data_IF_246736029174
#
_entry.id   IF_246736029174
#
_cell.length_a   1.000
_cell.length_b   1.000
_cell.length_c   1.000
_cell.angle_alpha   90.00
_cell.angle_beta   90.00
_cell.angle_gamma   90.00
#
_symmetry.space_group_name_H-M   'P 1'
#
loop_
_entity.id
_entity.type
_entity.pdbx_description
1 polymer ?
#
# COMPACT_ATOMS: atom_id res chain seq x y z
N UNK A 1 -28.85 35.83 -49.17
CA UNK A 1 -28.92 36.48 -48.48
C UNK A 1 -29.47 35.58 -46.84
N UNK A 2 -30.86 35.02 -47.59
CA UNK A 2 -31.10 34.26 -46.47
C UNK A 2 -30.74 32.92 -45.82
N UNK A 3 -29.62 32.18 -46.71
CA UNK A 3 -28.81 31.05 -45.83
C UNK A 3 -27.57 31.36 -44.91
N UNK A 4 -26.95 32.91 -45.09
CA UNK A 4 -26.25 33.45 -44.51
C UNK A 4 -26.86 33.80 -42.61
N UNK A 5 -28.08 34.09 -42.38
CA UNK A 5 -28.20 34.36 -41.67
C UNK A 5 -28.65 32.83 -40.74
N UNK A 6 -29.17 32.16 -41.62
CA UNK A 6 -29.22 30.79 -40.75
C UNK A 6 -28.32 30.01 -40.22
N UNK A 7 -26.77 30.30 -41.22
CA UNK A 7 -25.38 30.00 -40.28
C UNK A 7 -25.24 30.22 -39.47
N UNK A 8 -25.27 31.56 -39.57
CA UNK A 8 -25.28 32.68 -37.78
C UNK A 8 -25.61 32.08 -37.22
N UNK A 9 -26.79 31.85 -36.79
CA UNK A 9 -27.61 31.50 -36.07
C UNK A 9 -27.56 30.24 -35.37
N UNK A 10 -27.08 28.89 -36.54
CA UNK A 10 -26.51 27.80 -35.64
C UNK A 10 -25.58 28.08 -35.64
N UNK A 11 -24.39 29.04 -35.56
CA UNK A 11 -22.85 28.96 -34.40
C UNK A 11 -23.45 29.54 -33.49
N UNK A 12 -24.23 30.30 -33.72
CA UNK A 12 -24.19 31.30 -32.24
C UNK A 12 -25.31 30.41 -31.12
N UNK A 13 -26.04 29.30 -31.92
CA UNK A 13 -26.50 28.26 -31.12
C UNK A 13 -25.86 27.38 -30.50
N UNK A 14 -24.74 26.49 -31.42
CA UNK A 14 -23.96 25.94 -30.84
C UNK A 14 -23.11 26.33 -29.94
N UNK A 15 -22.47 27.38 -29.99
CA UNK A 15 -21.86 28.06 -29.02
C UNK A 15 -22.22 28.55 -27.52
N UNK A 16 -23.59 28.24 -27.45
CA UNK A 16 -24.31 28.79 -26.64
C UNK A 16 -24.90 27.48 -26.07
N UNK A 17 -24.65 26.59 -26.69
CA UNK A 17 -25.04 24.68 -26.22
C UNK A 17 -23.45 24.71 -24.98
N UNK A 18 -22.47 24.87 -26.07
CA UNK A 18 -21.33 24.34 -25.22
C UNK A 18 -20.30 25.14 -24.39
N UNK A 19 -20.94 26.76 -24.36
CA UNK A 19 -21.05 27.23 -23.72
C UNK A 19 -21.52 26.68 -21.91
N UNK A 20 -23.25 26.62 -22.28
CA UNK A 20 -24.08 26.36 -21.24
C UNK A 20 -23.78 24.55 -20.48
N UNK A 21 -22.76 23.82 -21.53
CA UNK A 21 -22.31 22.66 -21.12
C UNK A 21 -21.20 23.26 -20.33
N UNK A 22 -20.26 23.66 -20.46
CA UNK A 22 -19.42 24.14 -19.64
C UNK A 22 -19.44 24.83 -18.50
N UNK A 23 -20.63 25.39 -18.08
CA UNK A 23 -21.02 26.34 -16.99
C UNK A 23 -21.92 25.20 -16.17
N UNK A 24 -22.07 24.19 -16.27
CA UNK A 24 -22.56 23.14 -15.61
C UNK A 24 -21.52 21.71 -14.81
N UNK A 25 -20.67 21.85 -15.86
CA UNK A 25 -19.29 20.87 -15.62
C UNK A 25 -19.14 21.66 -14.12
N UNK A 26 -19.35 21.89 -12.92
CA UNK A 26 -18.70 22.18 -11.65
C UNK A 26 -17.39 21.36 -11.44
N UNK A 27 -16.23 22.42 -11.59
CA UNK A 27 -15.11 21.17 -10.98
C UNK A 27 -14.76 20.70 -9.79
N UNK A 28 -16.02 21.20 -8.68
CA UNK A 28 -15.65 20.42 -7.34
C UNK A 28 -15.86 18.58 -7.40
N UNK A 29 -16.53 18.49 -8.64
CA UNK A 29 -17.20 16.52 -8.96
C UNK A 29 -16.15 15.46 -8.69
N UNK A 30 -14.71 16.00 -9.75
CA UNK A 30 -13.58 14.93 -10.25
C UNK A 30 -12.95 14.65 -8.80
N UNK A 31 -12.47 15.75 -8.23
CA UNK A 31 -11.39 15.81 -6.92
C UNK A 31 -11.96 14.93 -5.89
N UNK A 32 -13.52 14.81 -5.39
CA UNK A 32 -13.92 14.32 -4.34
C UNK A 32 -14.38 12.81 -5.17
N UNK A 33 -14.81 12.91 -6.42
CA UNK A 33 -14.42 11.45 -6.60
C UNK A 33 -13.57 10.52 -6.50
N UNK A 34 -12.30 11.02 -6.95
CA UNK A 34 -10.98 10.46 -7.01
C UNK A 34 -10.33 10.05 -5.53
N UNK A 35 -10.25 11.29 -4.57
CA UNK A 35 -10.33 10.46 -2.98
C UNK A 35 -10.81 9.92 -2.65
N UNK A 36 -12.54 9.68 -2.95
CA UNK A 36 -13.59 8.68 -2.63
C UNK A 36 -12.92 7.29 -2.69
N UNK A 37 -12.62 7.25 -4.01
CA UNK A 37 -11.83 6.51 -4.99
C UNK A 37 -10.81 5.43 -4.50
N UNK A 38 -9.88 6.45 -3.71
CA UNK A 38 -8.36 6.25 -3.22
C UNK A 38 -8.46 5.44 -1.99
N UNK A 39 -9.16 6.51 -1.18
CA UNK A 39 -9.74 5.87 0.17
C UNK A 39 -10.37 4.40 0.33
N UNK A 40 -11.27 3.85 -0.59
CA UNK A 40 -12.27 2.60 -0.82
C UNK A 40 -11.30 2.25 -1.21
N UNK A 41 -10.24 1.95 -1.92
CA UNK A 41 -9.13 1.29 -2.51
C UNK A 41 -8.06 0.86 -1.49
N UNK A 42 -8.14 2.08 -0.42
CA UNK A 42 -7.13 1.74 0.63
C UNK A 42 -7.62 0.76 1.86
N UNK A 43 -8.86 1.42 1.84
CA UNK A 43 -9.34 0.52 3.17
C UNK A 43 -10.07 -1.41 2.44
N UNK A 44 -10.70 -1.13 1.20
CA UNK A 44 -10.21 -3.03 0.75
C UNK A 44 -8.71 -3.23 0.99
N UNK A 45 -7.91 -2.66 0.42
CA UNK A 45 -6.24 -3.64 0.82
C UNK A 45 -5.81 -3.78 2.01
N UNK A 46 -6.33 -2.58 2.76
CA UNK A 46 -5.95 -2.76 4.60
C UNK A 46 -6.60 -3.72 5.21
N UNK A 47 -7.99 -4.25 4.64
CA UNK A 47 -8.89 -5.39 5.37
C UNK A 47 -8.39 -6.64 4.96
N UNK A 48 -7.64 -6.99 3.22
CA UNK A 48 -7.06 -7.91 2.89
C UNK A 48 -6.25 -8.78 3.33
N UNK A 49 -4.77 -7.66 3.53
CA UNK A 49 -3.94 -7.91 3.38
C UNK A 49 -3.51 -8.85 4.60
N UNK A 50 -4.47 -8.89 5.89
CA UNK A 50 -4.46 -9.99 7.09
C UNK A 50 -4.90 -11.35 6.70
N UNK A 51 -6.02 -11.26 5.53
CA UNK A 51 -6.63 -12.42 4.75
C UNK A 51 -5.60 -13.16 4.24
N UNK A 52 -4.93 -12.64 3.55
CA UNK A 52 -3.95 -12.61 2.46
C UNK A 52 -2.80 -13.84 3.24
N UNK A 53 -2.14 -13.08 4.85
CA UNK A 53 -1.25 -13.13 5.14
C UNK A 53 -1.42 -14.81 5.26
N UNK A 54 -2.70 -15.12 6.21
CA UNK A 54 -3.39 -16.00 7.06
C UNK A 54 -3.18 -17.36 5.96
N UNK A 55 -4.04 -16.84 4.33
CA UNK A 55 -4.07 -17.82 3.59
C UNK A 55 -2.47 -18.22 3.48
N UNK A 56 -1.82 -17.77 3.00
CA UNK A 56 -0.23 -17.60 3.11
C UNK A 56 0.09 -18.70 4.08
N UNK A 57 -0.13 -18.62 4.98
CA UNK A 57 0.64 -19.22 6.41
C UNK A 57 -0.23 -20.81 6.64
N UNK A 58 -1.46 -20.69 6.21
CA UNK A 58 -2.48 -21.73 5.69
C UNK A 58 -2.06 -23.15 4.71
N UNK A 59 -1.09 -22.16 3.35
CA UNK A 59 -0.68 -23.17 2.68
C UNK A 59 0.93 -23.12 2.89
N UNK A 60 1.31 -22.80 3.59
CA UNK A 60 2.59 -22.99 4.09
C UNK A 60 4.08 -22.23 3.35
N UNK A 61 3.15 -21.47 2.61
CA UNK A 61 4.04 -20.45 1.39
C UNK A 61 3.22 -18.76 1.69
N UNK A 62 3.48 -17.97 2.74
CA UNK A 62 2.99 -16.82 3.36
C UNK A 62 3.88 -15.66 2.66
N UNK A 63 4.99 -15.86 2.12
CA UNK A 63 5.65 -15.02 1.83
C UNK A 63 5.46 -14.37 0.65
N UNK A 64 5.57 -16.14 -0.73
CA UNK A 64 5.56 -15.90 -1.71
C UNK A 64 3.70 -15.43 -2.38
N UNK A 65 2.65 -15.64 -1.35
CA UNK A 65 1.41 -15.54 -1.30
C UNK A 65 1.14 -13.85 -1.10
N UNK A 66 1.80 -13.34 -0.19
CA UNK A 66 1.89 -11.88 0.07
C UNK A 66 2.57 -10.96 -0.81
N UNK A 67 3.50 -11.49 -1.22
CA UNK A 67 4.08 -10.98 -2.87
C UNK A 67 3.30 -10.85 -3.96
N UNK A 68 2.40 -11.77 -4.28
CA UNK A 68 1.82 -12.24 -5.49
C UNK A 68 0.35 -11.01 -4.91
N UNK A 69 0.45 -10.63 -3.81
CA UNK A 69 -1.36 -9.90 -4.06
C UNK A 69 -0.63 -8.91 -4.05
N UNK A 70 0.72 -8.15 -3.07
CA UNK A 70 0.80 -7.15 -3.44
C UNK A 70 1.14 -6.46 -4.95
N UNK A 71 2.18 -7.45 -5.69
CA UNK A 71 2.05 -7.26 -7.03
C UNK A 71 0.96 -6.91 -7.78
N UNK A 72 -0.46 -7.74 -7.68
CA UNK A 72 -1.74 -7.38 -8.06
C UNK A 72 -2.30 -6.16 -7.39
N UNK A 73 -2.15 -5.78 -6.27
CA UNK A 73 -2.41 -4.25 -5.88
C UNK A 73 -1.72 -3.65 -6.05
N UNK A 74 -0.11 -3.18 -6.40
CA UNK A 74 0.15 -2.04 -7.58
C UNK A 74 -0.25 -2.03 -8.41
N UNK A 75 -0.55 -3.23 -9.30
CA UNK A 75 -0.67 -3.20 -10.81
C UNK A 75 -2.00 -2.18 -10.99
N UNK A 76 -2.60 -3.08 -10.39
CA UNK A 76 -4.44 -2.23 -9.89
C UNK A 76 -4.15 -0.70 -9.76
N UNK A 77 -3.39 -0.57 -8.24
CA UNK A 77 -3.82 1.00 -7.91
C UNK A 77 -2.86 1.48 -8.95
N UNK A 78 -1.60 1.23 -9.95
CA UNK A 78 -1.20 1.76 -11.25
C UNK A 78 -2.04 2.06 -12.68
N UNK A 79 -2.83 1.00 -12.49
CA UNK A 79 -3.86 1.00 -13.67
C UNK A 79 -5.04 2.42 -13.23
N UNK A 80 -4.91 2.52 -12.08
CA UNK A 80 -5.95 3.90 -11.60
C UNK A 80 -5.14 5.31 -11.61
N UNK A 81 -3.79 5.45 -12.17
CA UNK A 81 -3.22 6.49 -11.81
C UNK A 81 -2.58 6.57 -10.29
N UNK A 82 -2.46 5.95 -9.81
CA UNK A 82 -1.83 6.19 -8.17
C UNK A 82 -0.57 5.26 -8.08
N UNK A 83 0.12 6.06 -7.25
CA UNK A 83 1.21 5.28 -6.66
C UNK A 83 1.23 4.36 -5.67
N UNK A 84 1.40 3.42 -5.66
CA UNK A 84 1.59 2.46 -4.63
C UNK A 84 3.00 2.19 -3.40
N UNK A 85 3.34 2.35 -2.36
CA UNK A 85 4.31 2.13 -1.03
C UNK A 85 3.83 1.33 -0.88
N UNK A 86 4.72 0.34 -0.27
CA UNK A 86 4.21 -1.15 0.55
C UNK A 86 5.53 -1.40 1.23
N UNK A 87 5.57 -1.86 2.78
CA UNK A 87 6.33 -2.35 3.36
C UNK A 87 6.10 -3.41 4.23
N UNK A 88 6.24 -4.63 4.63
CA UNK A 88 5.53 -5.71 5.49
C UNK A 88 6.37 -6.35 6.11
N UNK A 89 6.05 -6.92 7.40
CA UNK A 89 6.91 -7.18 8.27
C UNK A 89 6.18 -8.95 9.26
N UNK A 90 7.09 -10.12 8.53
CA UNK A 90 6.20 -11.31 8.98
C UNK A 90 7.04 -11.85 10.41
N UNK A 91 6.56 -12.16 11.15
CA UNK A 91 7.43 -13.38 12.04
C UNK A 91 6.61 -14.71 11.99
N UNK A 92 7.79 -15.77 11.84
CA UNK A 92 7.26 -16.78 12.01
C UNK A 92 8.09 -17.82 12.86
N UNK A 93 7.29 -18.35 14.05
CA UNK A 93 8.22 -19.31 14.96
C UNK A 93 9.15 -20.34 13.70
N UNK A 94 10.09 -20.64 13.87
CA UNK A 94 10.69 -21.95 13.24
C UNK A 94 11.89 -22.48 14.47
N UNK A 95 10.84 -23.84 14.96
CA UNK A 95 11.02 -24.54 15.92
C UNK A 95 10.97 -23.80 17.91
N UNK A 96 12.46 -23.03 17.86
CA UNK A 96 12.82 -22.04 19.21
C UNK A 96 13.22 -21.10 18.68
N UNK A 97 13.16 -20.71 17.36
CA UNK A 97 13.78 -19.60 16.70
C UNK A 97 12.77 -18.74 16.31
N UNK A 98 12.75 -17.17 15.86
CA UNK A 98 11.83 -16.43 15.10
C UNK A 98 12.69 -16.21 14.17
N UNK A 99 11.94 -16.39 13.04
CA UNK A 99 12.32 -15.82 11.26
C UNK A 99 11.67 -14.26 11.35
N UNK A 100 11.75 -13.40 11.01
CA UNK A 100 11.86 -12.29 10.64
C UNK A 100 11.56 -11.73 8.83
N UNK A 101 10.83 -11.94 8.30
CA UNK A 101 11.02 -11.14 7.09
C UNK A 101 10.14 -10.18 6.72
N UNK A 102 11.06 -9.87 5.63
CA UNK A 102 10.32 -7.97 5.76
C UNK A 102 10.61 -7.93 3.83
N UNK A 103 9.41 -7.74 3.19
CA UNK A 103 9.17 -7.20 2.09
C UNK A 103 9.06 -5.59 1.41
N UNK A 104 9.73 -5.52 0.64
CA UNK A 104 10.17 -3.89 0.38
C UNK A 104 9.44 -3.60 -1.23
N UNK A 105 8.21 -3.13 -1.36
CA UNK A 105 7.47 -2.37 -2.70
C UNK A 105 7.45 -1.14 -2.66
N UNK A 106 8.48 0.07 -2.20
CA UNK A 106 8.43 1.32 -1.80
C UNK A 106 9.40 2.21 -3.01
N UNK A 107 9.72 1.06 -3.97
CA UNK A 107 10.36 1.96 -4.96
C UNK A 107 11.62 1.92 -5.22
N UNK A 108 12.63 1.81 -4.31
CA UNK A 108 14.30 1.31 -4.21
C UNK A 108 14.62 -0.02 -3.21
N UNK A 109 15.85 0.38 -3.25
CA UNK A 109 16.56 -1.02 -2.00
C UNK A 109 16.42 0.06 -0.37
N UNK A 110 15.56 -0.78 0.47
CA UNK A 110 15.93 -0.47 2.18
C UNK A 110 16.91 -1.40 2.88
N UNK A 111 17.24 -0.60 3.80
CA UNK A 111 18.31 -0.94 4.67
C UNK A 111 17.31 -0.76 6.02
N UNK A 112 16.94 -1.90 6.62
CA UNK A 112 15.60 -2.07 7.72
C UNK A 112 16.64 -2.45 8.73
N UNK A 113 16.77 -1.45 9.96
CA UNK A 113 17.57 -2.45 11.14
C UNK A 113 16.21 -2.97 12.21
N UNK A 114 16.47 -4.36 12.50
CA UNK A 114 15.43 -4.91 13.57
C UNK A 114 16.54 -5.37 14.84
N UNK A 115 15.54 -5.15 15.77
CA UNK A 115 16.06 -5.01 17.15
C UNK A 115 15.00 -6.48 17.88
N UNK A 116 15.58 -7.27 18.12
CA UNK A 116 14.63 -8.63 18.61
C UNK A 116 15.13 -8.79 20.09
N UNK A 117 14.50 -7.81 21.22
CA UNK A 117 14.90 -7.96 22.57
C UNK A 117 16.49 -7.42 22.95
N UNK A 118 16.67 -7.02 22.34
CA UNK A 118 18.58 -6.43 22.00
C UNK A 118 19.17 -7.09 21.38
N UNK A 119 19.10 -7.95 20.35
CA UNK A 119 19.40 -8.50 19.38
C UNK A 119 19.63 -7.87 18.26
N UNK A 120 20.22 -7.27 17.21
CA UNK A 120 20.19 -6.38 16.31
C UNK A 120 21.23 -6.90 14.88
N UNK A 121 19.85 -6.53 13.58
CA UNK A 121 20.87 -6.94 12.30
C UNK A 121 20.19 -5.56 11.59
N UNK A 122 20.94 -6.04 10.51
CA UNK A 122 20.18 -4.93 9.45
C UNK A 122 20.14 -5.91 7.95
N UNK A 123 18.94 -6.02 7.52
CA UNK A 123 18.34 -6.46 6.25
C UNK A 123 18.87 -5.89 5.29
N UNK A 124 19.14 -5.66 4.06
CA UNK A 124 18.96 -4.53 2.65
C UNK A 124 17.87 -5.52 1.92
N UNK A 125 16.67 -4.78 1.63
CA UNK A 125 15.64 -5.29 1.41
C UNK A 125 15.29 -4.55 -0.34
N UNK A 126 15.76 -5.24 -1.40
CA UNK A 126 15.44 -5.01 -2.49
C UNK A 126 14.36 -4.56 -2.54
N UNK A 127 13.98 -3.40 -3.41
CA UNK A 127 12.75 -2.97 -4.48
C UNK A 127 11.84 -4.30 -5.26
N UNK A 128 10.47 -4.61 -4.17
CA UNK A 128 10.19 -5.81 -5.43
C UNK A 128 10.75 -7.10 -4.49
N UNK A 129 11.37 -6.97 -3.60
CA UNK A 129 11.89 -7.86 -3.02
C UNK A 129 11.36 -8.27 -1.45
N UNK A 130 11.86 -9.72 -0.96
CA UNK A 130 11.89 -10.05 0.64
C UNK A 130 13.57 -10.09 0.94
N UNK A 131 13.91 -9.96 2.25
CA UNK A 131 14.70 -10.65 2.93
C UNK A 131 14.35 -11.34 4.22
N UNK A 132 15.35 -12.07 5.33
CA UNK A 132 14.83 -12.58 6.17
C UNK A 132 15.90 -12.74 7.21
N UNK A 133 15.95 -12.80 8.08
CA UNK A 133 16.86 -12.86 9.90
C UNK A 133 16.38 -14.17 11.23
N UNK A 134 17.06 -14.49 11.15
CA UNK A 134 16.70 -15.80 12.22
C UNK A 134 17.40 -15.53 13.63
N UNK A 135 16.75 -14.95 14.56
CA UNK A 135 16.99 -14.77 15.71
C UNK A 135 16.48 -15.34 16.24
N UNK A 136 18.12 -16.21 17.12
CA UNK A 136 17.96 -17.50 18.50
C UNK A 136 17.52 -17.32 19.37
N UNK A 137 16.56 -18.20 20.20
CA UNK A 137 15.98 -17.72 21.71
C UNK A 137 15.12 -16.59 21.63
N UNK A 138 14.98 -16.03 21.10
CA UNK A 138 13.50 -14.98 21.37
C UNK A 138 12.59 -15.23 22.49
N UNK A 139 12.56 -14.04 23.54
CA UNK A 139 11.54 -14.41 24.87
C UNK A 139 9.78 -14.29 24.09
N UNK A 140 8.97 -15.44 25.04
CA UNK A 140 7.87 -16.15 24.82
C UNK A 140 7.04 -14.45 24.31
N UNK A 141 7.40 -13.57 24.70
CA UNK A 141 6.65 -12.34 23.86
C UNK A 141 7.78 -11.22 24.20
N UNK A 142 8.33 -10.71 23.09
CA UNK A 142 9.33 -9.79 22.35
C UNK A 142 9.15 -8.42 22.12
N UNK A 143 9.59 -7.44 22.21
CA UNK A 143 9.55 -6.26 21.63
C UNK A 143 10.42 -6.16 20.14
N UNK A 144 10.12 -5.79 18.84
CA UNK A 144 10.31 -5.85 17.61
C UNK A 144 10.52 -4.24 17.73
N UNK A 145 11.89 -3.67 17.39
CA UNK A 145 11.61 -2.26 16.90
C UNK A 145 12.30 -2.52 15.32
N UNK A 146 11.82 -1.73 14.45
CA UNK A 146 12.16 -1.56 12.75
C UNK A 146 12.16 -0.24 12.91
N UNK A 147 13.67 0.17 12.35
CA UNK A 147 13.54 1.48 11.90
C UNK A 147 14.73 1.17 10.23
N UNK A 148 13.82 2.31 9.26
CA UNK A 148 14.08 2.68 8.12
C UNK A 148 13.87 4.35 7.93
N UNK A 149 14.59 4.80 6.75
CA UNK A 149 14.49 5.96 6.64
C UNK A 149 14.47 7.10 7.73
N UNK A 150 12.96 7.29 8.21
CA UNK A 150 12.72 8.98 9.53
C UNK A 150 11.78 7.34 9.99
N UNK A 151 11.33 6.54 9.99
CA UNK A 151 10.20 6.14 10.16
C UNK A 151 10.78 4.76 11.38
N UNK A 152 10.24 4.89 12.89
CA UNK A 152 10.74 4.01 14.04
C UNK A 152 9.59 3.36 14.41
N UNK A 153 9.76 2.00 14.72
CA UNK A 153 8.16 1.69 15.15
C UNK A 153 8.53 0.64 16.09
N UNK A 154 8.21 -0.19 17.33
CA UNK A 154 8.13 -0.83 18.42
C UNK A 154 6.99 -1.48 18.53
N UNK A 155 7.21 -2.98 18.13
CA UNK A 155 5.91 -3.82 17.99
C UNK A 155 6.39 -5.17 18.91
N UNK A 156 5.28 -4.41 20.23
CA UNK A 156 5.28 -5.95 20.99
C UNK A 156 4.50 -6.96 20.56
N UNK A 157 5.11 -8.10 20.17
CA UNK A 157 5.05 -9.57 19.71
C UNK A 157 4.74 -10.78 20.54
N UNK A 158 4.36 -11.78 19.81
CA UNK A 158 4.14 -13.03 20.51
C UNK A 158 5.25 -14.25 19.67
N UNK A 159 6.07 -14.96 20.49
CA UNK A 159 6.90 -15.84 19.65
C UNK A 159 6.23 -16.81 18.97
N UNK A 160 5.16 -17.54 19.64
CA UNK A 160 4.36 -18.68 19.36
C UNK A 160 3.26 -18.62 18.22
N UNK A 161 3.25 -17.11 17.82
CA UNK A 161 2.28 -16.77 16.81
C UNK A 161 3.09 -16.24 15.54
N UNK A 162 2.44 -16.41 14.49
CA UNK A 162 2.32 -16.04 13.27
C UNK A 162 2.57 -14.16 13.75
N UNK A 163 3.22 -13.17 13.69
CA UNK A 163 2.65 -12.27 13.35
C UNK A 163 2.88 -11.20 12.44
N UNK A 164 1.52 -10.25 11.64
CA UNK A 164 2.32 -9.48 10.69
C UNK A 164 1.55 -7.82 10.70
N UNK A 165 2.73 -7.20 10.03
CA UNK A 165 2.60 -5.65 10.21
C UNK A 165 3.05 -5.15 8.89
N UNK A 166 2.26 -4.18 8.12
CA UNK A 166 1.84 -3.42 7.00
C UNK A 166 2.08 -2.27 7.74
N UNK A 167 2.78 -1.53 6.50
CA UNK A 167 3.07 0.12 6.22
C UNK A 167 2.17 0.22 4.75
N UNK A 168 1.08 0.75 4.19
CA UNK A 168 1.23 1.29 3.03
C UNK A 168 0.84 2.74 2.12
N UNK A 169 1.25 3.30 1.55
CA UNK A 169 0.97 4.25 1.49
C UNK A 169 0.41 4.40 -0.10
N UNK A 170 -0.63 4.99 -0.48
CA UNK A 170 -1.37 5.40 -1.53
C UNK A 170 -1.61 6.64 -1.73
N UNK A 171 -0.90 7.16 -3.38
CA UNK A 171 -0.51 8.75 -3.66
C UNK A 171 -1.26 9.05 -5.23
N UNK A 172 -2.28 9.66 -5.10
CA UNK A 172 -2.69 10.10 -6.56
C UNK A 172 -3.09 11.50 -6.03
N UNK A 173 -2.54 12.35 -7.30
CA UNK A 173 -2.73 13.88 -6.86
C UNK A 173 -1.68 14.76 -6.27
N UNK A 174 -2.40 15.10 -5.59
CA UNK A 174 -2.26 15.92 -4.14
C UNK A 174 -2.43 14.87 -2.63
N UNK A 175 -3.32 13.61 -2.50
CA UNK A 175 -3.73 12.95 -2.16
C UNK A 175 -2.90 11.92 -1.47
N UNK A 176 -2.62 11.55 -0.24
CA UNK A 176 -1.80 10.72 0.07
C UNK A 176 -2.27 10.19 1.36
N UNK A 177 -2.60 9.03 1.49
CA UNK A 177 -3.28 7.70 1.96
C UNK A 177 -2.26 7.41 2.95
N UNK A 178 -1.96 6.79 3.90
CA UNK A 178 -0.85 6.29 4.93
C UNK A 178 -1.62 5.53 6.11
N UNK A 179 -1.33 4.36 5.72
CA UNK A 179 -2.28 3.06 6.41
C UNK A 179 -0.84 2.13 7.75
N UNK A 180 -1.15 1.65 8.58
CA UNK A 180 -0.49 1.04 9.43
C UNK A 180 -1.33 0.20 9.90
N UNK A 181 -1.11 -1.55 9.71
CA UNK A 181 -2.02 -2.26 10.79
C UNK A 181 -1.05 -3.59 11.03
N UNK A 182 -1.16 -4.15 12.12
CA UNK A 182 -0.54 -4.99 12.92
C UNK A 182 -2.20 -6.27 13.34
N UNK A 183 -1.12 -7.05 13.01
CA UNK A 183 -2.38 -8.73 13.18
C UNK A 183 -1.69 -9.69 13.55
#
# INVERSE_FOLDING_TARGET
>A
MKGQFFLASAFALAILFFIGISSQITPGSVVTAETTSLELLSDNVKSEYPKVANLGLNESDPVRILMNFTEFVERKTRERGAEFSFLFVLTQNVSDDLNVTVGNYIGYTVNIELNVSGDSETLSVPDMGTDSELFSNPPESFELEISFNTTEKNLLLEKRKANFYFILEMRKGGNIIKEEVKS
#
